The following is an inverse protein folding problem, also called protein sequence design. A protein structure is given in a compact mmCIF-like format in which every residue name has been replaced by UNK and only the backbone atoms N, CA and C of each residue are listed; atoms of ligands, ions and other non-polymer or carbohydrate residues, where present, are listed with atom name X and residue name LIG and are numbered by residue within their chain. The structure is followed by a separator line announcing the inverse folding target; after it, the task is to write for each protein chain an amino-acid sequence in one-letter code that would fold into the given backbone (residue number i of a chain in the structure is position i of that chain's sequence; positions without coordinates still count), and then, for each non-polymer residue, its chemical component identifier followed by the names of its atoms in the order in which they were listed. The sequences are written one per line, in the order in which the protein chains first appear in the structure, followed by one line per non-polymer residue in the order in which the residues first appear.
data_IF_184238205765
#
_entry.id   IF_184238205765
#
_cell.length_a   1.000
_cell.length_b   1.000
_cell.length_c   1.000
_cell.angle_alpha   90.00
_cell.angle_beta   90.00
_cell.angle_gamma   90.00
#
_symmetry.space_group_name_H-M   'P 1'
#
loop_
_entity.id
_entity.type
_entity.pdbx_description
1 polymer ?
#
# COMPACT_ATOMS: atom_id res chain seq x y z
N UNK A 1 44.32 -94.45 3.06
CA UNK A 1 43.12 -94.40 3.57
C UNK A 1 43.02 -92.99 4.03
N UNK A 2 41.70 -92.35 3.87
CA UNK A 2 41.33 -91.69 3.31
C UNK A 2 40.79 -90.31 3.55
N UNK A 3 39.99 -89.06 2.63
CA UNK A 3 39.19 -88.07 2.32
C UNK A 3 39.49 -86.41 3.14
N UNK A 4 39.47 -85.47 2.11
CA UNK A 4 39.01 -85.22 1.19
C UNK A 4 38.22 -84.00 1.39
N UNK A 5 38.08 -82.93 0.64
CA UNK A 5 37.11 -81.93 -0.02
C UNK A 5 37.91 -81.27 -1.31
N UNK A 6 37.40 -80.84 -1.86
CA UNK A 6 37.42 -79.80 -3.10
C UNK A 6 37.21 -78.34 -3.18
N UNK A 7 37.69 -77.07 -3.55
CA UNK A 7 37.54 -75.77 -3.29
C UNK A 7 37.49 -75.57 -5.21
N UNK A 8 36.46 -75.05 -4.88
CA UNK A 8 35.93 -74.43 -6.77
C UNK A 8 36.67 -72.69 -6.17
N UNK A 9 37.60 -72.53 -7.28
CA UNK A 9 37.60 -71.19 -7.56
C UNK A 9 36.46 -70.41 -8.07
N UNK A 10 36.04 -68.71 -7.64
CA UNK A 10 35.39 -67.72 -8.35
C UNK A 10 36.69 -66.73 -8.68
N UNK A 11 36.34 -66.32 -9.63
CA UNK A 11 37.29 -65.12 -10.75
C UNK A 11 36.45 -63.66 -10.51
N UNK A 12 37.32 -62.91 -10.20
CA UNK A 12 36.51 -61.57 -10.02
C UNK A 12 36.00 -60.98 -11.17
N UNK A 13 34.57 -60.14 -11.09
CA UNK A 13 34.16 -59.62 -11.99
C UNK A 13 34.17 -58.37 -12.61
N UNK A 14 34.57 -57.89 -13.87
CA UNK A 14 35.53 -56.50 -14.50
C UNK A 14 34.11 -55.82 -14.45
N UNK A 15 34.90 -54.25 -14.25
CA UNK A 15 33.86 -53.23 -14.06
C UNK A 15 33.61 -52.43 -15.60
N UNK A 16 32.40 -51.83 -15.57
CA UNK A 16 32.45 -51.31 -17.65
C UNK A 16 33.19 -50.25 -17.73
N UNK A 17 33.32 -49.66 -19.64
CA UNK A 17 34.12 -48.85 -20.12
C UNK A 17 33.53 -47.37 -19.73
N UNK A 18 33.96 -46.77 -19.28
CA UNK A 18 33.79 -45.07 -19.57
C UNK A 18 33.32 -44.92 -21.38
N UNK A 19 32.18 -43.97 -21.30
CA UNK A 19 31.31 -43.38 -22.35
C UNK A 19 31.56 -42.25 -22.46
N UNK A 20 32.89 -41.83 -23.70
CA UNK A 20 33.10 -40.44 -23.73
C UNK A 20 32.45 -40.09 -25.49
N UNK A 21 31.81 -39.29 -25.47
CA UNK A 21 31.74 -38.75 -27.07
C UNK A 21 30.58 -38.45 -27.56
N UNK A 22 29.68 -38.41 -26.89
CA UNK A 22 28.54 -36.79 -28.22
C UNK A 22 28.80 -35.90 -28.49
N UNK A 23 28.93 -35.17 -29.34
CA UNK A 23 29.43 -33.82 -30.19
C UNK A 23 27.69 -33.22 -29.97
N UNK A 24 27.20 -31.93 -28.44
CA UNK A 24 26.46 -31.35 -28.62
C UNK A 24 26.52 -30.66 -29.67
N UNK A 25 26.56 -30.09 -30.67
CA UNK A 25 26.02 -28.52 -31.16
C UNK A 25 24.63 -28.29 -30.94
N UNK A 26 24.46 -27.24 -29.51
CA UNK A 26 23.44 -26.83 -29.34
C UNK A 26 23.59 -25.52 -30.26
N UNK A 27 22.71 -25.69 -31.15
CA UNK A 27 21.67 -24.54 -31.57
C UNK A 27 21.02 -23.78 -30.45
N UNK A 28 21.87 -22.25 -30.23
CA UNK A 28 21.53 -21.35 -29.68
C UNK A 28 20.23 -20.67 -29.85
N UNK A 29 18.93 -20.99 -29.17
CA UNK A 29 17.67 -20.01 -29.65
C UNK A 29 17.62 -18.42 -29.27
N UNK A 30 17.30 -18.29 -30.05
CA UNK A 30 16.65 -16.51 -30.13
C UNK A 30 16.64 -16.03 -28.79
N UNK A 31 17.02 -16.54 -28.13
CA UNK A 31 16.34 -15.65 -26.20
C UNK A 31 16.75 -14.50 -26.08
N UNK A 32 17.39 -13.68 -26.59
CA UNK A 32 18.26 -12.40 -26.39
C UNK A 32 17.36 -11.37 -26.70
N UNK A 33 16.35 -11.75 -27.93
CA UNK A 33 15.72 -10.76 -28.39
C UNK A 33 14.43 -10.22 -27.81
N UNK A 34 13.88 -11.35 -26.88
CA UNK A 34 12.48 -11.67 -26.14
C UNK A 34 13.33 -10.57 -25.07
N UNK A 35 14.25 -11.01 -23.96
CA UNK A 35 14.79 -10.47 -22.70
C UNK A 35 15.42 -8.85 -23.31
N UNK A 36 16.03 -9.13 -24.31
CA UNK A 36 16.33 -7.29 -24.43
C UNK A 36 14.87 -6.54 -24.48
N UNK A 37 14.07 -6.88 -25.31
CA UNK A 37 12.39 -6.29 -26.11
C UNK A 37 12.00 -6.36 -24.60
N UNK A 38 11.55 -7.11 -23.55
CA UNK A 38 11.20 -6.80 -22.03
C UNK A 38 11.50 -5.83 -21.39
N UNK A 39 13.14 -6.06 -21.59
CA UNK A 39 14.25 -4.99 -20.68
C UNK A 39 13.62 -3.87 -21.16
N UNK A 40 13.45 -3.25 -22.37
CA UNK A 40 13.16 -1.90 -23.15
C UNK A 40 11.50 -1.73 -22.95
N UNK A 41 11.09 -2.71 -22.83
CA UNK A 41 9.25 -2.73 -22.43
C UNK A 41 9.40 -1.70 -21.08
N UNK A 42 10.22 -2.81 -20.26
CA UNK A 42 9.55 -2.22 -18.37
C UNK A 42 10.52 -0.83 -18.52
N UNK A 43 11.76 -0.80 -18.93
CA UNK A 43 12.36 0.61 -19.05
C UNK A 43 11.54 1.94 -19.24
N UNK A 44 10.80 1.53 -20.32
CA UNK A 44 9.89 2.64 -20.83
C UNK A 44 8.80 2.72 -20.23
N UNK A 45 8.11 1.67 -19.61
CA UNK A 45 6.92 1.68 -18.67
C UNK A 45 7.63 2.28 -17.00
N UNK A 46 8.53 1.55 -16.76
CA UNK A 46 9.07 1.99 -15.70
C UNK A 46 9.56 3.79 -15.60
N UNK A 47 9.85 4.32 -16.84
CA UNK A 47 10.13 5.83 -17.05
C UNK A 47 8.63 6.67 -16.90
N UNK A 48 8.06 6.51 -18.16
CA UNK A 48 6.35 6.62 -18.11
C UNK A 48 5.59 6.72 -16.99
N UNK A 49 5.97 5.54 -16.21
CA UNK A 49 5.51 6.08 -14.41
C UNK A 49 6.40 6.45 -13.76
N UNK A 50 7.32 6.77 -13.50
CA UNK A 50 8.26 8.38 -12.66
C UNK A 50 7.79 9.21 -13.12
N UNK A 51 7.96 9.70 -14.53
CA UNK A 51 7.76 10.95 -14.59
C UNK A 51 5.76 11.16 -14.53
N UNK A 52 4.78 10.37 -14.71
CA UNK A 52 3.57 10.81 -14.06
C UNK A 52 4.24 10.99 -12.51
N UNK A 53 4.07 9.90 -12.18
CA UNK A 53 4.51 10.02 -10.60
C UNK A 53 5.84 11.08 -9.90
N UNK A 54 5.74 12.19 -10.36
CA UNK A 54 7.05 13.25 -10.20
C UNK A 54 5.82 14.19 -10.15
N UNK A 55 4.34 14.49 -11.37
CA UNK A 55 3.75 15.29 -11.12
C UNK A 55 2.93 15.72 -10.04
N UNK A 56 2.15 13.83 -9.95
CA UNK A 56 1.15 13.55 -8.66
C UNK A 56 1.75 14.10 -7.16
N UNK A 57 2.85 14.01 -6.89
CA UNK A 57 3.27 13.75 -5.56
C UNK A 57 3.53 15.42 -5.26
N UNK A 58 3.61 16.71 -5.77
CA UNK A 58 3.99 17.38 -5.84
C UNK A 58 2.75 18.73 -5.53
N UNK A 59 2.27 17.94 -6.29
CA UNK A 59 0.29 18.62 -6.14
C UNK A 59 -0.58 18.14 -4.75
N UNK A 60 -0.64 16.72 -4.80
CA UNK A 60 -0.61 15.63 -3.76
C UNK A 60 -0.22 16.65 -2.51
N UNK A 61 1.46 16.90 -2.39
CA UNK A 61 1.90 17.27 -1.23
C UNK A 61 1.11 18.67 -0.79
N UNK A 62 1.30 19.86 -1.78
CA UNK A 62 0.29 20.95 -1.21
C UNK A 62 -0.90 20.80 -1.22
N UNK A 63 -2.11 19.86 -1.95
CA UNK A 63 -3.09 19.58 -1.40
C UNK A 63 -3.15 18.92 0.44
N UNK A 64 -2.47 17.95 0.25
CA UNK A 64 -2.25 17.46 1.85
C UNK A 64 -1.74 18.36 2.69
N UNK A 65 -0.88 19.67 2.54
CA UNK A 65 -0.85 20.51 3.78
C UNK A 65 -1.74 21.82 3.79
N UNK A 66 -2.87 21.97 2.59
CA UNK A 66 -3.64 22.57 3.08
C UNK A 66 -4.60 22.02 4.26
N UNK A 67 -5.22 20.81 3.39
CA UNK A 67 -6.09 19.86 3.93
C UNK A 67 -6.17 19.69 5.58
N UNK A 68 -4.65 19.31 5.88
CA UNK A 68 -3.89 18.70 7.06
C UNK A 68 -4.03 19.98 8.07
N UNK A 69 -3.49 21.29 7.47
CA UNK A 69 -3.86 22.94 7.83
C UNK A 69 -5.64 22.68 8.22
N UNK A 70 -6.39 22.90 7.54
CA UNK A 70 -7.80 23.19 7.61
C UNK A 70 -8.47 21.70 8.49
N UNK A 71 -8.18 20.48 8.30
CA UNK A 71 -8.72 19.44 9.42
C UNK A 71 -7.93 19.61 10.97
N UNK A 72 -6.73 21.31 11.20
CA UNK A 72 -6.07 20.76 12.60
C UNK A 72 -7.07 22.01 12.97
N UNK A 73 -7.61 22.86 12.12
CA UNK A 73 -8.36 23.93 12.70
C UNK A 73 -9.28 23.59 13.04
N UNK A 74 -10.27 23.05 12.42
CA UNK A 74 -11.55 22.19 12.19
C UNK A 74 -11.39 21.63 13.66
N UNK A 75 -10.24 20.51 14.19
CA UNK A 75 -10.12 19.78 15.68
C UNK A 75 -10.24 20.89 16.25
N UNK A 76 -9.55 21.86 16.58
CA UNK A 76 -9.18 22.72 17.52
C UNK A 76 -10.90 23.89 17.91
N UNK A 77 -11.27 23.99 16.51
CA UNK A 77 -12.83 24.24 16.99
C UNK A 77 -14.02 23.71 17.84
N UNK A 78 -13.61 22.10 17.14
CA UNK A 78 -14.55 21.17 18.09
C UNK A 78 -13.87 21.08 19.48
N UNK A 79 -12.60 21.23 19.47
CA UNK A 79 -11.81 20.83 20.83
C UNK A 79 -12.60 21.84 21.72
N UNK A 80 -12.47 23.30 21.37
CA UNK A 80 -13.38 24.61 22.56
C UNK A 80 -14.21 23.95 22.56
N UNK A 81 -15.62 23.40 21.91
CA UNK A 81 -16.96 23.03 22.51
C UNK A 81 -16.91 21.90 23.14
N UNK A 82 -15.95 21.36 23.52
CA UNK A 82 -15.39 20.18 24.46
C UNK A 82 -16.14 18.69 23.62
N UNK A 83 -15.68 19.04 21.81
CA UNK A 83 -16.09 17.50 21.29
C UNK A 83 -14.64 17.37 20.97
N UNK A 84 -14.33 15.97 21.21
CA UNK A 84 -13.08 15.42 21.14
C UNK A 84 -12.86 14.74 20.02
N UNK A 85 -11.74 15.27 19.02
CA UNK A 85 -11.68 14.61 17.58
C UNK A 85 -10.53 13.92 17.83
N UNK A 86 -10.03 13.18 17.05
CA UNK A 86 -8.48 12.51 16.57
C UNK A 86 -8.62 12.55 14.99
N UNK A 87 -7.41 13.12 14.97
CA UNK A 87 -6.84 13.68 13.41
C UNK A 87 -5.55 12.31 13.09
N UNK A 88 -5.94 11.54 11.70
CA UNK A 88 -4.99 11.08 11.56
C UNK A 88 -4.64 11.60 10.44
N UNK A 89 -3.31 11.46 9.93
CA UNK A 89 -1.99 11.29 10.88
C UNK A 89 -2.18 12.69 11.87
N UNK A 90 -1.74 11.84 13.03
CA UNK A 90 -1.46 12.15 14.02
C UNK A 90 -0.42 13.84 14.42
N UNK A 91 -0.82 14.37 15.12
CA UNK A 91 -0.49 16.29 15.24
C UNK A 91 0.87 16.03 15.49
N UNK A 92 1.42 15.22 16.37
CA UNK A 92 3.27 14.83 16.60
C UNK A 92 3.74 14.66 15.54
N UNK A 93 3.08 13.86 14.00
CA UNK A 93 4.10 13.65 13.10
C UNK A 93 4.41 14.69 12.47
N UNK A 94 3.01 15.70 12.08
CA UNK A 94 3.01 17.05 11.43
C UNK A 94 3.56 18.24 11.66
N UNK A 95 3.21 18.52 13.32
CA UNK A 95 3.11 19.93 13.78
C UNK A 95 4.34 19.91 14.64
N UNK A 96 4.80 21.28 14.69
CA UNK A 96 5.24 21.60 15.72
C UNK A 96 4.93 22.69 16.58
N UNK A 97 4.77 22.70 18.20
CA UNK A 97 4.30 23.27 18.58
C UNK A 97 5.09 24.51 19.12
N UNK A 98 4.93 25.69 19.44
CA UNK A 98 5.81 26.59 20.35
C UNK A 98 4.03 26.71 21.71
N UNK A 99 3.32 26.61 21.50
CA UNK A 99 2.05 26.88 22.52
C UNK A 99 0.72 25.96 21.80
N UNK A 100 0.30 24.86 22.67
CA UNK A 100 -0.27 23.80 21.80
C UNK A 100 -2.04 24.36 22.50
N UNK A 101 -3.01 24.18 21.79
CA UNK A 101 -2.80 23.63 20.07
C UNK A 101 -2.76 24.69 19.26
N UNK A 102 -2.82 26.28 19.42
CA UNK A 102 -2.69 27.57 18.44
C UNK A 102 -1.67 27.91 18.44
N UNK A 103 -0.52 28.51 18.06
CA UNK A 103 0.82 28.39 18.20
C UNK A 103 1.49 27.22 17.64
N UNK A 104 1.17 26.79 16.05
CA UNK A 104 2.20 25.41 15.56
C UNK A 104 2.49 25.93 14.29
N UNK A 105 3.33 24.97 13.64
CA UNK A 105 4.15 25.34 12.28
C UNK A 105 4.16 23.72 11.97
N UNK A 106 4.20 23.49 10.58
CA UNK A 106 4.46 22.11 10.06
C UNK A 106 6.21 22.15 10.27
N UNK A 107 6.10 20.72 10.48
CA UNK A 107 7.73 20.09 10.45
C UNK A 107 8.11 20.33 9.21
N UNK A 108 9.14 20.49 9.12
CA UNK A 108 10.22 20.50 7.94
C UNK A 108 10.46 19.16 7.50
N UNK A 109 10.69 17.99 8.19
CA UNK A 109 10.72 16.94 7.70
C UNK A 109 9.35 15.81 7.75
N UNK A 110 8.31 16.41 7.64
CA UNK A 110 6.92 15.69 7.31
C UNK A 110 7.06 15.58 5.71
N UNK A 111 7.03 14.26 4.95
CA UNK A 111 6.36 14.36 3.99
C UNK A 111 5.04 14.36 3.58
N UNK A 112 4.42 15.82 2.82
CA UNK A 112 3.03 15.20 2.86
C UNK A 112 2.64 14.67 1.42
N UNK A 113 3.54 14.35 0.77
CA UNK A 113 3.41 13.98 -0.70
C UNK A 113 3.09 12.30 -0.10
N UNK A 114 3.84 11.62 0.70
CA UNK A 114 3.45 10.36 1.12
C UNK A 114 2.09 10.28 2.15
N UNK A 115 1.30 11.41 2.45
CA UNK A 115 0.12 10.91 2.57
C UNK A 115 -0.85 10.47 1.90
N UNK A 116 -1.51 9.66 2.02
CA UNK A 116 -2.54 8.84 1.71
C UNK A 116 -3.94 9.12 1.72
N UNK A 117 -3.78 8.67 3.03
CA UNK A 117 -5.53 8.86 3.92
C UNK A 117 -5.06 10.13 5.19
N UNK A 118 -6.07 10.29 5.29
CA UNK A 118 -6.27 11.57 5.98
C UNK A 118 -7.67 11.42 6.70
N UNK A 119 -8.06 11.27 8.19
CA UNK A 119 -9.34 11.04 8.84
C UNK A 119 -9.37 11.48 10.09
N UNK A 120 -10.52 12.34 10.43
CA UNK A 120 -10.90 13.15 11.77
C UNK A 120 -11.80 12.31 12.09
N UNK A 121 -11.77 11.84 12.92
CA UNK A 121 -13.06 11.10 13.57
C UNK A 121 -12.82 11.39 15.04
N UNK A 122 -14.47 10.76 15.57
CA UNK A 122 -14.67 10.79 17.00
C UNK A 122 -13.87 9.65 17.36
N UNK A 123 -13.47 10.79 19.08
CA UNK A 123 -12.82 10.21 19.65
C UNK A 123 -13.87 9.11 20.89
N UNK A 124 -15.11 8.86 20.55
CA UNK A 124 -15.63 8.16 21.35
C UNK A 124 -15.42 6.81 21.14
N UNK A 125 -15.95 5.62 22.18
CA UNK A 125 -15.79 4.57 22.13
C UNK A 125 -16.55 3.85 20.50
N UNK A 126 -15.65 3.24 19.76
CA UNK A 126 -15.81 2.80 18.32
C UNK A 126 -17.00 2.29 17.95
N UNK A 127 -18.03 2.77 18.39
CA UNK A 127 -19.87 2.21 18.66
C UNK A 127 -20.56 3.37 18.06
N UNK A 128 -20.53 4.63 18.37
CA UNK A 128 -21.40 5.39 17.65
C UNK A 128 -20.43 6.88 16.89
N UNK A 129 -19.64 6.64 16.90
CA UNK A 129 -18.57 7.72 15.94
C UNK A 129 -18.94 8.16 14.67
N UNK A 130 -18.61 9.24 14.22
CA UNK A 130 -18.62 9.82 13.17
C UNK A 130 -17.24 10.48 12.47
N UNK A 131 -16.61 9.63 11.26
CA UNK A 131 -15.63 10.10 10.66
C UNK A 131 -15.57 10.70 9.35
N UNK A 132 -14.79 12.12 9.11
CA UNK A 132 -14.60 12.25 8.10
C UNK A 132 -13.25 11.56 7.32
N UNK A 133 -13.68 11.01 6.08
CA UNK A 133 -12.06 10.48 5.54
C UNK A 133 -11.91 10.51 4.21
N UNK A 134 -10.70 11.38 3.99
CA UNK A 134 -10.09 11.51 2.66
C UNK A 134 -9.02 10.75 2.54
N UNK A 135 -9.21 10.03 0.94
CA UNK A 135 -7.80 9.35 0.73
C UNK A 135 -7.54 9.66 -1.03
N UNK A 136 -6.46 9.12 -1.46
CA UNK A 136 -6.56 8.64 -3.05
C UNK A 136 -6.81 7.77 -3.62
N UNK A 137 -6.93 8.01 -5.11
CA UNK A 137 -7.50 6.01 -5.53
C UNK A 137 -7.43 6.58 -6.68
N UNK A 138 -6.97 5.36 -7.67
CA UNK A 138 -6.18 5.71 -9.37
C UNK A 138 -7.63 4.91 -9.34
N UNK A 139 -8.74 5.77 -10.93
CA UNK A 139 -9.17 5.36 -11.60
C UNK A 139 -8.48 4.40 -12.88
N UNK A 140 -9.63 3.79 -13.48
CA UNK A 140 -9.54 2.62 -14.27
C UNK A 140 -8.80 3.00 -15.87
N UNK A 141 -8.29 4.66 -15.58
CA UNK A 141 -6.99 4.97 -16.65
C UNK A 141 -6.18 5.31 -16.17
N UNK A 142 -6.18 5.18 -14.90
CA UNK A 142 -4.81 5.14 -13.73
C UNK A 142 -4.52 6.65 -13.51
N UNK A 143 -5.31 7.44 -13.61
CA UNK A 143 -5.74 8.98 -13.09
C UNK A 143 -6.02 8.86 -11.23
N UNK A 144 -4.77 9.43 -10.52
CA UNK A 144 -5.28 9.46 -9.00
C UNK A 144 -6.50 10.83 -9.02
N UNK A 145 -7.53 10.25 -8.32
CA UNK A 145 -8.77 10.62 -7.84
C UNK A 145 -8.58 10.68 -6.32
N UNK A 146 -9.14 12.22 -5.77
CA UNK A 146 -9.50 12.84 -4.79
C UNK A 146 -10.83 12.24 -4.17
N UNK A 147 -11.00 11.37 -3.11
CA UNK A 147 -12.63 11.66 -2.71
C UNK A 147 -12.36 11.74 -0.77
N UNK A 148 -13.44 12.30 -0.52
CA UNK A 148 -13.77 12.52 0.54
C UNK A 148 -15.25 12.50 1.17
N UNK A 149 -15.39 11.14 2.05
CA UNK A 149 -16.71 11.07 2.38
C UNK A 149 -16.84 11.37 4.34
N UNK A 150 -18.31 11.84 4.34
CA UNK A 150 -18.72 11.79 6.01
C UNK A 150 -19.08 10.11 6.29
N UNK A 151 -18.94 9.33 6.95
CA UNK A 151 -19.04 8.39 7.60
C UNK A 151 -19.77 8.92 9.30
N UNK A 152 -20.99 8.26 9.57
CA UNK A 152 -21.99 8.05 10.44
C UNK A 152 -22.60 7.30 10.80
N UNK A 153 -22.79 6.77 12.19
CA UNK A 153 -23.69 5.52 12.69
C UNK A 153 -25.04 6.33 12.35
N UNK A 154 -26.05 5.33 11.98
CA UNK A 154 -27.44 5.98 11.80
C UNK A 154 -28.47 5.36 13.18
N UNK A 155 -27.83 3.93 13.62
CA UNK A 155 -28.40 3.28 14.83
C UNK A 155 -28.25 1.94 14.47
N UNK A 156 -29.03 0.99 15.35
CA UNK A 156 -28.34 -0.20 15.83
C UNK A 156 -30.00 -0.73 15.44
N UNK A 157 -29.91 -1.89 14.73
CA UNK A 157 -31.03 -2.79 14.71
C UNK A 157 -30.82 -4.19 15.17
N UNK A 158 -31.68 -4.81 16.21
CA UNK A 158 -31.85 -5.86 17.16
C UNK A 158 -31.88 -7.27 16.05
N UNK A 159 -31.24 -7.94 15.40
CA UNK A 159 -31.86 -9.28 14.27
C UNK A 159 -31.79 -10.39 15.36
N UNK A 160 -32.52 -11.34 15.65
CA UNK A 160 -33.10 -12.32 16.34
C UNK A 160 -32.04 -13.54 16.31
N UNK A 161 -31.15 -12.79 15.25
CA UNK A 161 -30.23 -14.44 15.23
C UNK A 161 -28.36 -13.95 15.15
N UNK A 162 -28.63 -12.62 14.72
CA UNK A 162 -27.23 -11.77 14.52
C UNK A 162 -27.37 -11.09 14.99
N UNK A 163 -28.19 -10.79 16.58
CA UNK A 163 -27.67 -10.15 17.54
C UNK A 163 -28.05 -8.34 17.25
N UNK A 164 -27.11 -7.06 17.81
CA UNK A 164 -27.05 -5.94 17.48
C UNK A 164 -25.93 -6.01 15.88
N UNK A 165 -27.00 -5.39 14.94
CA UNK A 165 -26.26 -5.26 13.78
C UNK A 165 -26.13 -3.23 13.63
N UNK A 166 -24.80 -2.69 13.21
CA UNK A 166 -25.27 -1.50 13.27
C UNK A 166 -25.40 -1.03 11.35
N UNK A 167 -26.56 0.02 11.52
CA UNK A 167 -26.27 0.34 10.27
C UNK A 167 -25.11 2.02 9.97
N UNK A 168 -24.70 1.43 9.38
CA UNK A 168 -23.17 2.71 9.00
C UNK A 168 -23.82 3.49 7.20
N UNK A 169 -23.83 4.52 7.60
CA UNK A 169 -24.15 5.46 6.61
C UNK A 169 -23.00 6.11 5.98
N UNK A 170 -22.83 6.78 4.88
CA UNK A 170 -21.90 7.26 3.68
C UNK A 170 -22.05 8.19 3.15
N UNK A 171 -21.88 9.36 3.43
CA UNK A 171 -21.54 10.59 1.84
C UNK A 171 -20.68 11.06 1.37
N UNK A 172 -20.59 10.77 0.10
CA UNK A 172 -19.85 11.21 -0.57
C UNK A 172 -19.61 13.01 -0.80
N UNK A 173 -18.76 13.43 -0.07
CA UNK A 173 -18.39 15.36 -0.46
C UNK A 173 -18.13 15.83 -1.21
N UNK A 174 -17.16 14.94 -1.71
CA UNK A 174 -16.26 15.11 -2.77
C UNK A 174 -15.62 14.09 -3.43
N UNK A 175 -15.47 14.30 -4.78
CA UNK A 175 -14.68 13.49 -5.83
C UNK A 175 -14.46 14.11 -7.16
N UNK A 176 -13.12 14.00 -7.36
CA UNK A 176 -12.64 14.70 -8.05
C UNK A 176 -11.13 14.32 -8.40
N UNK A 177 -10.54 14.64 -10.11
CA UNK A 177 -9.67 13.82 -10.18
C UNK A 177 -8.39 15.08 -9.63
N UNK A 178 -7.40 14.58 -8.78
CA UNK A 178 -6.29 15.20 -8.62
C UNK A 178 -5.83 16.70 -9.49
N UNK A 179 -5.69 16.37 -10.68
CA UNK A 179 -5.83 17.74 -11.96
C UNK A 179 -7.08 18.61 -11.84
N UNK A 180 -7.49 18.20 -11.37
CA UNK A 180 -9.15 19.14 -10.93
C UNK A 180 -8.99 20.17 -9.64
N UNK A 181 -8.79 19.20 -8.39
CA UNK A 181 -8.52 19.63 -7.41
C UNK A 181 -7.99 21.01 -6.90
N UNK A 182 -8.57 21.95 -6.14
CA UNK A 182 -7.80 23.14 -5.85
C UNK A 182 -7.95 23.66 -4.29
#
# INVERSE_FOLDING_TARGET
MPRGRGKKEDQPVPLPPDEDEETSTAVALPEDDFLASLREELTHTQQATVARAEEDPSRRASLNRRLLQDLWEVHNIFEDISVHLTLEPSQTLFATFTEFPLKWAFKETFDFGAVQVMELKDRAPSWLGSALKTWYYPDAKGRSHLRMIFEWCEGETYHKYSGWMRVIRQAVLYDEPLEEAS
#
